data_IF_577972081396
#
_entry.id   IF_577972081396
#
_cell.length_a   1.000
_cell.length_b   1.000
_cell.length_c   1.000
_cell.angle_alpha   90.00
_cell.angle_beta   90.00
_cell.angle_gamma   90.00
#
_symmetry.space_group_name_H-M   'P 1'
#
loop_
_entity.id
_entity.type
_entity.pdbx_description
1 polymer ?
#
# COMPACT_ATOMS: atom_id res chain seq x y z
N UNK A 1 17.57 48.83 -18.41
CA UNK A 1 16.08 48.33 -17.88
C UNK A 1 16.53 46.45 -17.50
N UNK A 2 16.98 45.86 -16.30
CA UNK A 2 17.52 45.05 -15.96
C UNK A 2 16.01 43.83 -16.07
N UNK A 3 16.55 42.32 -16.67
CA UNK A 3 15.46 41.05 -16.30
C UNK A 3 15.96 40.86 -14.74
N UNK A 4 14.45 40.53 -14.67
CA UNK A 4 14.41 39.99 -13.38
C UNK A 4 14.00 38.58 -13.09
N UNK A 5 15.19 37.77 -12.89
CA UNK A 5 14.66 35.85 -12.94
C UNK A 5 14.49 35.77 -11.19
N UNK A 6 13.10 35.34 -11.17
CA UNK A 6 13.17 34.64 -9.79
C UNK A 6 12.74 33.63 -9.85
N UNK A 7 13.90 33.21 -9.16
CA UNK A 7 14.39 31.71 -8.15
C UNK A 7 13.59 31.36 -7.41
N UNK A 8 12.65 30.55 -7.07
CA UNK A 8 11.83 29.75 -6.00
C UNK A 8 12.69 28.86 -5.81
N UNK A 9 13.59 28.74 -4.73
CA UNK A 9 14.24 28.18 -3.95
C UNK A 9 13.17 27.48 -2.77
N UNK A 10 12.36 26.07 -3.20
CA UNK A 10 11.78 25.33 -2.31
C UNK A 10 12.43 24.87 -1.34
N UNK A 11 12.46 24.80 0.25
CA UNK A 11 13.59 23.94 1.28
C UNK A 11 12.32 23.03 1.67
N UNK A 12 12.83 21.46 1.62
CA UNK A 12 12.40 20.56 1.51
C UNK A 12 12.27 19.83 3.18
N UNK A 13 12.99 20.60 4.30
CA UNK A 13 13.44 20.33 5.68
C UNK A 13 12.28 20.48 6.59
N UNK A 14 11.65 21.56 6.26
CA UNK A 14 10.61 22.04 7.08
C UNK A 14 9.08 21.09 7.62
N UNK A 15 8.92 20.46 6.52
CA UNK A 15 7.35 19.66 6.72
C UNK A 15 7.72 18.07 7.42
N UNK A 16 8.44 18.15 7.88
CA UNK A 16 8.83 16.52 8.45
C UNK A 16 9.24 16.36 9.71
N UNK A 17 9.92 17.53 10.22
CA UNK A 17 10.72 17.46 11.12
C UNK A 17 9.92 18.24 12.37
N UNK A 18 8.37 18.28 12.40
CA UNK A 18 6.95 18.56 13.88
C UNK A 18 7.02 17.06 14.34
N UNK A 19 7.06 15.63 13.33
CA UNK A 19 6.38 14.50 14.01
C UNK A 19 7.30 13.68 14.56
N UNK A 20 8.06 14.25 15.40
CA UNK A 20 8.81 13.19 16.34
C UNK A 20 8.42 13.06 17.84
N UNK A 21 7.15 12.38 17.52
CA UNK A 21 6.58 12.36 19.45
C UNK A 21 4.99 11.30 19.15
N UNK A 22 5.12 10.92 18.11
CA UNK A 22 3.59 9.61 18.14
C UNK A 22 3.80 8.42 18.51
N UNK A 23 3.08 8.59 19.74
CA UNK A 23 2.90 7.24 20.58
C UNK A 23 1.79 6.48 19.78
N UNK A 24 1.90 5.55 19.41
CA UNK A 24 0.87 3.81 19.06
C UNK A 24 -0.39 4.68 19.90
N UNK A 25 -1.35 5.12 19.07
CA UNK A 25 -2.85 5.58 19.30
C UNK A 25 -3.65 5.57 18.46
N UNK A 26 -4.92 4.53 18.01
CA UNK A 26 -5.99 4.44 17.48
C UNK A 26 -5.80 4.55 15.20
N UNK A 27 -6.42 3.08 14.46
CA UNK A 27 -6.38 2.97 14.12
C UNK A 27 -7.83 4.32 13.45
N UNK A 28 -8.51 4.28 14.63
CA UNK A 28 -9.57 5.18 14.47
C UNK A 28 -8.97 6.51 13.98
N UNK A 29 -8.19 7.11 13.89
CA UNK A 29 -8.14 8.68 13.44
C UNK A 29 -7.41 8.24 11.63
N UNK A 30 -7.77 7.35 11.10
CA UNK A 30 -7.62 7.10 9.94
C UNK A 30 -8.96 7.53 8.98
N UNK A 31 -9.51 9.05 8.65
CA UNK A 31 -10.48 9.30 8.00
C UNK A 31 -10.81 9.06 7.21
N UNK A 32 -11.85 7.62 6.94
CA UNK A 32 -12.09 6.78 6.06
C UNK A 32 -13.55 7.66 5.70
N UNK A 33 -12.71 8.73 4.34
CA UNK A 33 -13.67 9.45 3.96
C UNK A 33 -14.62 8.43 3.12
N UNK A 34 -15.85 9.06 3.50
CA UNK A 34 -17.21 8.18 3.55
C UNK A 34 -17.04 6.95 2.47
N UNK A 35 -17.06 5.92 2.84
CA UNK A 35 -16.92 4.34 1.60
C UNK A 35 -18.11 4.89 0.70
N UNK A 36 -18.74 5.48 0.13
CA UNK A 36 -20.03 5.64 -1.01
C UNK A 36 -19.52 6.72 -2.18
N UNK A 37 -18.06 6.95 -2.33
CA UNK A 37 -17.58 7.78 -3.49
C UNK A 37 -16.66 6.85 -4.70
N UNK A 38 -16.54 6.02 -4.05
CA UNK A 38 -15.36 5.24 -4.51
C UNK A 38 -15.36 5.10 -6.00
N UNK A 39 -13.88 5.74 -6.81
CA UNK A 39 -14.29 5.25 -8.19
C UNK A 39 -14.36 3.99 -8.66
N UNK A 40 -14.72 3.85 -9.89
CA UNK A 40 -14.99 2.35 -10.57
C UNK A 40 -13.63 2.01 -10.60
N UNK A 41 -12.47 2.20 -11.16
CA UNK A 41 -11.15 1.63 -11.05
C UNK A 41 -10.64 1.11 -9.70
N UNK A 42 -10.90 1.32 -8.43
CA UNK A 42 -10.67 1.12 -7.17
C UNK A 42 -11.55 0.18 -6.19
N UNK A 43 -13.02 0.40 -6.94
CA UNK A 43 -13.97 -0.79 -6.92
C UNK A 43 -13.51 -1.69 -7.41
N UNK A 44 -12.93 -1.72 -8.94
CA UNK A 44 -12.51 -3.15 -9.27
C UNK A 44 -11.79 -4.06 -8.84
N UNK A 45 -10.33 -2.95 -8.07
CA UNK A 45 -9.01 -3.28 -7.74
C UNK A 45 -9.38 -4.38 -6.17
N UNK A 46 -9.89 -3.20 -4.97
CA UNK A 46 -11.14 -3.97 -4.06
C UNK A 46 -11.37 -4.99 -4.09
N UNK A 47 -12.41 -5.45 -5.11
CA UNK A 47 -13.19 -6.60 -5.15
C UNK A 47 -11.89 -7.61 -5.26
N UNK A 48 -11.26 -7.59 -6.32
CA UNK A 48 -10.58 -8.46 -6.62
C UNK A 48 -9.66 -9.01 -5.73
N UNK A 49 -8.83 -7.31 -4.78
CA UNK A 49 -8.09 -7.94 -3.48
C UNK A 49 -8.74 -8.43 -2.73
N UNK A 50 -10.09 -8.21 -2.11
CA UNK A 50 -10.79 -8.67 -0.97
C UNK A 50 -11.40 -10.46 -1.26
N UNK A 51 -10.95 -10.70 -2.54
CA UNK A 51 -11.85 -12.05 -3.76
C UNK A 51 -10.11 -13.08 -3.31
N UNK A 52 -9.45 -12.09 -3.49
CA UNK A 52 -7.83 -12.90 -3.58
C UNK A 52 -7.57 -13.33 -2.04
N UNK A 53 -7.84 -12.62 -1.01
CA UNK A 53 -7.59 -12.45 -0.07
C UNK A 53 -8.75 -13.78 1.03
N UNK A 54 -10.20 -13.64 0.49
CA UNK A 54 -11.24 -14.52 1.22
C UNK A 54 -10.62 -15.86 0.70
N UNK A 55 -10.02 -16.15 -0.45
CA UNK A 55 -9.53 -17.25 -1.50
C UNK A 55 -8.20 -17.86 -1.26
N UNK A 56 -7.37 -17.10 -0.41
CA UNK A 56 -5.71 -17.69 -0.15
C UNK A 56 -5.19 -17.30 -1.19
N UNK A 57 -5.21 -16.51 -2.01
CA UNK A 57 -4.48 -15.91 -3.10
C UNK A 57 -4.08 -14.95 -2.91
N UNK A 58 -3.67 -14.01 -1.29
CA UNK A 58 -3.40 -12.79 -1.73
C UNK A 58 -2.03 -12.86 0.18
N UNK A 59 -1.30 -12.27 0.00
CA UNK A 59 -0.25 -11.93 0.91
C UNK A 59 -1.16 -11.74 2.51
N UNK A 60 -2.47 -10.86 2.29
CA UNK A 60 -2.87 -9.88 3.09
C UNK A 60 -3.87 -11.08 4.04
N UNK A 61 -4.09 -10.42 5.60
CA UNK A 61 -4.81 -11.22 6.44
C UNK A 61 -6.13 -10.52 6.18
N UNK A 62 -7.35 -11.35 6.55
CA UNK A 62 -8.76 -11.37 6.98
C UNK A 62 -8.51 -9.55 7.01
N UNK A 63 -9.84 -8.64 6.72
CA UNK A 63 -9.70 -7.47 6.83
C UNK A 63 -8.45 -6.40 6.52
N UNK A 64 -7.60 -6.93 5.40
CA UNK A 64 -6.41 -6.64 4.60
C UNK A 64 -5.56 -5.59 5.59
N UNK A 65 -5.08 -5.76 6.40
CA UNK A 65 -4.50 -5.05 7.39
C UNK A 65 -5.08 -3.86 7.88
N UNK A 66 -6.85 -3.34 7.60
CA UNK A 66 -7.28 -2.45 8.57
C UNK A 66 -8.44 -2.81 9.66
N UNK A 67 -8.93 -2.31 10.81
CA UNK A 67 -9.78 -1.85 11.68
C UNK A 67 -10.62 -3.23 11.14
N UNK A 68 -11.31 -3.94 11.34
CA UNK A 68 -12.24 -4.58 10.89
C UNK A 68 -13.48 -3.73 10.53
N UNK A 69 -14.29 -2.82 11.64
CA UNK A 69 -15.09 -1.98 10.78
C UNK A 69 -14.59 -1.00 9.82
N UNK A 70 -13.93 -0.59 9.27
CA UNK A 70 -13.44 -0.01 8.35
C UNK A 70 -13.04 -1.22 7.23
N UNK A 71 -12.58 -2.12 7.26
CA UNK A 71 -13.00 -3.43 6.21
C UNK A 71 -14.22 -3.73 5.85
N UNK A 72 -15.38 -3.76 7.05
CA UNK A 72 -16.75 -4.11 7.07
C UNK A 72 -17.26 -2.72 6.17
N UNK A 73 -17.19 -1.81 6.32
CA UNK A 73 -17.84 -0.61 5.78
C UNK A 73 -16.74 -0.27 4.41
N UNK A 74 -16.00 -0.79 3.88
CA UNK A 74 -15.43 -1.07 2.52
C UNK A 74 -16.37 -2.15 1.84
N UNK A 75 -16.47 -3.20 2.48
CA UNK A 75 -17.32 -4.72 1.83
C UNK A 75 -18.78 -3.84 1.09
N UNK A 76 -19.68 -3.37 2.15
CA UNK A 76 -20.92 -2.81 2.22
C UNK A 76 -20.91 -1.95 1.49
N UNK A 77 -19.87 -0.93 0.50
CA UNK A 77 -19.80 -0.08 -0.23
C UNK A 77 -19.64 -0.92 -1.50
N UNK A 78 -19.42 -2.22 -1.91
CA UNK A 78 -19.32 -2.79 -3.10
C UNK A 78 -20.83 -3.49 -3.34
N UNK A 79 -20.83 -3.59 -4.42
CA UNK A 79 -22.53 -3.88 -4.92
C UNK A 79 -22.21 -5.53 -5.28
N UNK A 80 -21.01 -6.61 -4.92
CA UNK A 80 -21.06 -7.66 -5.71
C UNK A 80 -21.65 -8.55 -4.21
N UNK A 81 -22.24 -9.28 -4.80
CA UNK A 81 -23.31 -10.23 -4.11
C UNK A 81 -22.56 -11.45 -3.59
N UNK A 82 -21.39 -11.73 -4.74
CA UNK A 82 -20.37 -12.45 -4.85
C UNK A 82 -19.77 -12.63 -3.49
N UNK A 83 -19.19 -11.50 -3.35
CA UNK A 83 -18.05 -10.92 -1.86
C UNK A 83 -18.45 -11.42 -0.60
N UNK A 84 -20.07 -10.75 -0.69
CA UNK A 84 -20.50 -10.86 0.35
C UNK A 84 -20.44 -12.21 0.90
N UNK A 85 -21.58 -12.80 -0.08
CA UNK A 85 -21.38 -14.72 0.05
C UNK A 85 -19.81 -15.23 0.54
N UNK A 86 -19.04 -15.09 -0.36
CA UNK A 86 -17.93 -15.95 0.37
C UNK A 86 -17.36 -15.62 1.92
N UNK A 87 -17.87 -13.56 1.90
CA UNK A 87 -17.04 -13.31 2.94
C UNK A 87 -17.88 -14.17 4.10
N UNK A 88 -19.44 -14.49 3.90
CA UNK A 88 -20.66 -15.10 4.63
C UNK A 88 -19.41 -16.25 5.09
N UNK A 89 -18.80 -17.46 3.91
CA UNK A 89 -18.55 -18.53 4.20
C UNK A 89 -17.25 -18.28 4.89
N UNK A 90 -16.68 -17.20 5.08
CA UNK A 90 -15.42 -16.73 5.65
C UNK A 90 -15.91 -16.61 7.01
N UNK A 91 -16.83 -16.33 7.47
CA UNK A 91 -17.69 -15.78 8.59
C UNK A 91 -17.41 -17.66 9.58
N UNK A 92 -18.22 -18.25 8.45
CA UNK A 92 -19.01 -19.64 8.98
C UNK A 92 -18.11 -20.79 9.46
N UNK A 93 -16.36 -20.42 9.33
CA UNK A 93 -15.59 -21.29 9.41
C UNK A 93 -15.24 -22.42 7.99
N UNK A 94 -16.05 -22.52 7.14
CA UNK A 94 -15.87 -22.99 6.20
C UNK A 94 -14.67 -23.41 5.84
N UNK A 95 -13.48 -22.60 6.09
CA UNK A 95 -11.80 -23.13 5.60
C UNK A 95 -11.12 -22.85 6.41
N UNK A 96 -11.50 -23.45 7.63
CA UNK A 96 -10.32 -22.99 8.85
C UNK A 96 -8.71 -23.27 8.72
N UNK A 97 -8.22 -23.92 7.80
CA UNK A 97 -7.12 -23.88 7.36
C UNK A 97 -6.50 -22.65 7.06
N UNK A 98 -7.47 -21.67 6.12
CA UNK A 98 -7.70 -20.24 5.20
C UNK A 98 -7.34 -19.65 6.33
N UNK A 99 -8.04 -19.67 7.53
CA UNK A 99 -8.20 -18.69 8.65
C UNK A 99 -7.25 -18.97 9.29
N UNK A 100 -6.37 -20.40 9.70
CA UNK A 100 -5.33 -20.19 10.58
C UNK A 100 -4.05 -19.43 10.18
N UNK A 101 -3.84 -19.42 8.67
CA UNK A 101 -3.35 -19.04 8.19
C UNK A 101 -3.30 -17.15 8.21
N UNK A 102 -4.55 -16.84 8.05
CA UNK A 102 -4.72 -14.91 8.44
C UNK A 102 -4.50 -15.30 9.86
N UNK A 103 -5.15 -16.01 10.87
CA UNK A 103 -4.69 -15.12 12.39
C UNK A 103 -2.90 -14.79 12.15
N UNK A 104 -2.11 -16.20 11.37
CA UNK A 104 -0.56 -16.24 11.44
C UNK A 104 -0.16 -14.63 10.99
N UNK A 105 -0.61 -14.67 9.72
CA UNK A 105 -0.41 -13.24 8.65
C UNK A 105 -0.88 -11.84 9.40
N UNK A 106 -1.95 -12.02 10.20
CA UNK A 106 -2.28 -10.55 11.04
C UNK A 106 -1.26 -10.51 12.29
N UNK A 107 -1.12 -11.76 12.59
CA UNK A 107 0.11 -11.55 14.00
C UNK A 107 1.42 -11.29 13.05
N UNK A 108 2.05 -11.70 12.25
CA UNK A 108 3.45 -10.93 11.52
C UNK A 108 3.07 -9.72 10.99
N UNK A 109 1.39 -9.23 10.71
CA UNK A 109 1.32 -7.78 10.42
C UNK A 109 1.66 -6.93 11.90
N UNK A 110 0.70 -7.41 12.86
CA UNK A 110 0.91 -6.67 13.86
C UNK A 110 2.34 -6.40 15.00
N UNK A 111 3.49 -7.79 14.79
CA UNK A 111 4.59 -7.14 14.93
C UNK A 111 5.49 -5.88 14.28
N UNK A 112 4.83 -5.62 13.07
CA UNK A 112 4.96 -4.75 11.56
C UNK A 112 4.71 -3.65 11.87
N UNK A 113 3.98 -2.75 12.64
CA UNK A 113 2.57 -2.10 12.29
C UNK A 113 3.61 -0.44 12.44
N UNK A 114 4.74 -0.35 12.76
CA UNK A 114 5.67 0.48 12.55
C UNK A 114 6.05 1.02 10.88
N UNK A 115 6.56 -0.02 10.57
CA UNK A 115 7.06 -0.33 8.98
C UNK A 115 5.83 0.01 8.25
N UNK A 116 4.50 -0.52 8.52
CA UNK A 116 3.24 -0.55 7.55
C UNK A 116 3.05 1.01 7.51
N UNK A 117 3.03 1.63 8.79
CA UNK A 117 2.56 3.18 9.33
C UNK A 117 3.51 3.80 8.37
N UNK A 118 4.64 3.78 7.80
CA UNK A 118 5.45 4.37 7.60
C UNK A 118 5.10 4.67 6.24
N UNK A 119 4.92 3.15 5.67
CA UNK A 119 5.27 2.79 4.04
C UNK A 119 3.82 3.42 3.72
N UNK A 120 2.41 3.56 4.68
CA UNK A 120 1.20 4.04 4.25
C UNK A 120 1.09 5.37 4.41
N UNK A 121 1.87 6.18 4.94
CA UNK A 121 2.03 7.77 4.98
C UNK A 121 3.22 7.81 3.87
N UNK A 122 4.25 7.68 3.29
CA UNK A 122 4.59 7.58 2.11
C UNK A 122 3.32 7.49 1.06
N UNK A 123 2.82 6.67 0.65
CA UNK A 123 1.30 6.28 0.26
C UNK A 123 0.42 7.46 0.03
N UNK A 124 0.05 7.62 1.62
CA UNK A 124 -0.74 8.93 1.75
C UNK A 124 -0.24 10.40 1.18
N UNK A 125 0.87 10.32 1.43
CA UNK A 125 1.47 11.90 1.19
C UNK A 125 1.32 11.50 -0.62
N UNK A 126 1.30 10.51 -1.46
CA UNK A 126 1.15 10.70 -3.03
C UNK A 126 -0.07 10.36 -3.37
N UNK A 127 -1.04 10.19 -2.35
CA UNK A 127 -2.41 10.23 -2.88
C UNK A 127 -3.03 11.31 -3.78
N UNK A 128 -3.63 11.14 -4.79
CA UNK A 128 -4.41 11.88 -5.44
C UNK A 128 -5.72 11.54 -4.45
N UNK A 129 -6.04 13.29 -3.70
CA UNK A 129 -7.14 13.36 -3.47
C UNK A 129 -8.45 13.44 -3.99
N UNK A 130 -8.32 14.21 -5.52
CA UNK A 130 -9.48 13.71 -6.31
C UNK A 130 -9.97 12.54 -6.66
N UNK A 131 -9.00 11.46 -6.33
CA UNK A 131 -9.97 9.87 -6.42
C UNK A 131 -9.81 9.47 -5.19
N UNK A 132 -11.02 9.46 -5.34
CA UNK A 132 -12.02 8.85 -3.70
C UNK A 132 -11.41 7.06 -3.90
N UNK A 133 -11.05 6.73 -2.23
CA UNK A 133 -10.96 5.73 -1.53
C UNK A 133 -9.37 5.31 -1.96
N UNK A 134 -8.14 6.46 -2.74
CA UNK A 134 -6.83 6.34 -2.55
C UNK A 134 -6.35 6.11 -1.72
N UNK A 135 -7.08 6.68 -0.51
CA UNK A 135 -6.43 6.64 1.07
C UNK A 135 -6.40 4.76 1.40
N UNK A 136 -7.67 4.39 0.85
CA UNK A 136 -7.98 3.02 1.74
C UNK A 136 -7.32 2.32 1.11
N UNK A 137 -6.91 2.14 -0.42
CA UNK A 137 -6.03 1.43 -1.04
C UNK A 137 -3.97 1.88 -0.90
N UNK A 138 -3.88 2.70 -0.40
CA UNK A 138 -2.48 3.51 0.34
C UNK A 138 -2.47 2.13 1.81
N UNK A 139 -3.12 2.48 2.68
CA UNK A 139 -3.40 1.01 3.37
C UNK A 139 -2.86 -0.08 3.10
N UNK A 140 -4.30 -0.50 2.00
CA UNK A 140 -4.01 -2.09 1.62
C UNK A 140 -2.79 -2.55 0.82
N UNK A 141 -1.92 -1.17 -0.05
CA UNK A 141 -0.73 -1.72 -0.77
C UNK A 141 0.44 -1.52 0.43
N UNK A 142 0.47 -0.81 1.73
CA UNK A 142 1.31 -1.10 2.27
C UNK A 142 1.59 -2.00 3.24
N UNK A 143 0.02 -2.44 3.94
CA UNK A 143 0.02 -3.81 4.28
C UNK A 143 0.48 -4.91 3.11
N UNK A 144 0.14 -5.10 2.08
CA UNK A 144 0.80 -6.02 0.99
C UNK A 144 2.36 -5.83 1.04
N UNK A 145 2.76 -5.24 1.32
CA UNK A 145 4.45 -4.64 1.34
C UNK A 145 5.01 -5.78 2.44
N UNK A 146 4.28 -5.86 3.41
CA UNK A 146 5.21 -6.76 4.49
C UNK A 146 5.18 -8.17 4.29
N UNK A 147 4.07 -8.57 3.10
CA UNK A 147 4.36 -10.26 2.36
C UNK A 147 6.03 -10.22 2.32
N UNK A 148 5.88 -11.64 1.92
CA UNK A 148 7.79 -11.94 1.76
C UNK A 148 7.54 -12.16 -0.08
N UNK A 149 6.17 -12.51 -0.75
CA UNK A 149 5.96 -12.71 -2.35
C UNK A 149 6.14 -11.01 -2.69
N UNK A 150 6.30 -11.21 -4.01
CA UNK A 150 6.35 -9.86 -5.31
C UNK A 150 4.87 -8.91 -4.51
N UNK A 151 4.76 -7.75 -4.92
CA UNK A 151 3.67 -6.57 -4.64
C UNK A 151 2.67 -7.14 -5.02
N UNK A 152 2.51 -7.53 -6.20
CA UNK A 152 1.20 -7.89 -7.16
C UNK A 152 0.60 -9.09 -6.73
N UNK A 153 1.63 -10.66 -6.26
CA UNK A 153 1.23 -11.57 -5.91
C UNK A 153 0.27 -11.20 -4.13
N UNK A 154 1.10 -10.62 -3.93
CA UNK A 154 0.87 -9.87 -2.27
C UNK A 154 -1.00 -9.54 -2.13
N UNK A 155 -0.84 -8.89 -3.33
CA UNK A 155 -2.57 -8.20 -3.11
C UNK A 155 -3.55 -8.91 -4.20
N UNK A 156 -2.95 -9.81 -4.75
CA UNK A 156 -3.61 -11.25 -5.89
C UNK A 156 -4.10 -10.98 -6.90
N UNK A 157 -3.10 -10.10 -7.73
CA UNK A 157 -3.12 -9.69 -8.67
C UNK A 157 -2.47 -10.28 -10.17
N UNK A 158 -2.77 -10.25 -11.04
CA UNK A 158 -2.19 -11.28 -11.94
C UNK A 158 -0.83 -10.85 -12.49
N UNK A 159 -0.44 -9.62 -12.59
CA UNK A 159 0.34 -9.32 -13.18
C UNK A 159 1.12 -8.27 -11.97
N UNK A 160 2.44 -7.68 -12.58
CA UNK A 160 3.34 -6.25 -12.14
C UNK A 160 2.79 -5.21 -13.18
N UNK A 161 2.29 -4.97 -14.49
CA UNK A 161 1.81 -4.17 -14.87
C UNK A 161 0.08 -4.03 -14.54
N UNK A 162 0.01 -4.90 -13.79
CA UNK A 162 -1.71 -4.47 -13.06
C UNK A 162 -1.75 -3.89 -12.21
N UNK A 163 -0.66 -4.25 -10.75
CA UNK A 163 0.08 -3.10 -10.22
C UNK A 163 0.17 -2.13 -10.77
N UNK A 164 1.18 -2.20 -11.63
CA UNK A 164 1.32 -0.26 -12.35
C UNK A 164 0.32 0.36 -12.66
N UNK A 165 -0.62 -0.27 -12.85
CA UNK A 165 -1.94 0.45 -13.25
C UNK A 165 -3.10 1.02 -11.79
N UNK A 166 -2.85 0.00 -11.09
CA UNK A 166 -3.38 0.59 -10.15
C UNK A 166 -2.43 1.80 -9.24
N UNK A 167 -0.91 1.64 -9.23
CA UNK A 167 -0.36 2.91 -8.98
C UNK A 167 0.05 3.80 -9.54
N UNK A 168 -0.68 4.01 -10.39
CA UNK A 168 -0.29 5.19 -11.65
C UNK A 168 -1.86 5.69 -11.42
N UNK A 169 -2.71 4.95 -11.15
CA UNK A 169 -4.21 5.51 -10.92
C UNK A 169 -4.70 6.34 -9.58
N UNK A 170 -3.53 5.66 -8.64
CA UNK A 170 -4.29 6.07 -7.43
C UNK A 170 -2.98 6.67 -6.39
N UNK A 171 -1.48 7.28 -7.38
CA UNK A 171 0.03 7.68 -6.43
C UNK A 171 0.78 7.89 -7.74
N UNK A 172 -0.25 9.04 -8.66
CA UNK A 172 0.68 9.09 -10.28
C UNK A 172 1.66 9.67 -10.16
N UNK A 173 1.88 10.72 -9.27
CA UNK A 173 3.01 11.35 -9.01
C UNK A 173 3.98 10.39 -8.55
N UNK A 174 4.05 9.42 -7.86
CA UNK A 174 5.21 8.55 -7.06
C UNK A 174 5.19 7.45 -8.70
N UNK A 175 4.17 6.70 -9.30
CA UNK A 175 4.69 6.27 -9.87
C UNK A 175 5.21 6.72 -11.37
N UNK A 176 5.03 8.08 -11.57
CA UNK A 176 6.02 8.67 -12.38
C UNK A 176 7.33 8.94 -12.32
N UNK A 177 7.95 8.64 -10.72
CA UNK A 177 9.26 9.01 -10.51
C UNK A 177 9.94 7.30 -10.45
N UNK A 178 9.37 6.30 -10.44
CA UNK A 178 9.89 5.04 -10.92
C UNK A 178 10.67 4.74 -11.97
N UNK A 179 11.52 5.64 -12.36
CA UNK A 179 11.56 5.63 -13.97
C UNK A 179 13.05 4.58 -14.54
N UNK A 180 13.09 3.83 -13.69
CA UNK A 180 13.91 2.79 -14.15
C UNK A 180 13.68 1.87 -13.38
N UNK A 181 12.40 1.19 -13.54
CA UNK A 181 11.12 0.33 -13.33
C UNK A 181 11.60 -0.81 -12.12
N UNK A 182 12.02 -0.09 -11.39
CA UNK A 182 12.28 -0.57 -9.85
C UNK A 182 11.38 -1.43 -9.47
N UNK A 183 11.64 -2.66 -9.21
CA UNK A 183 10.56 -3.34 -7.80
C UNK A 183 9.79 -2.38 -6.90
N UNK A 184 8.55 -2.65 -7.30
CA UNK A 184 7.30 -1.57 -6.21
C UNK A 184 7.74 -1.25 -4.88
N UNK A 185 8.44 -2.39 -4.45
CA UNK A 185 8.45 -2.38 -2.80
C UNK A 185 9.55 -2.18 -2.23
N UNK A 186 10.69 -2.42 -3.00
CA UNK A 186 11.83 -1.81 -3.31
C UNK A 186 11.85 -0.24 -3.61
N UNK A 187 11.45 0.38 -4.45
CA UNK A 187 11.09 1.69 -5.08
C UNK A 187 10.72 2.54 -3.49
N UNK A 188 9.82 2.13 -2.55
CA UNK A 188 9.06 2.53 -1.72
C UNK A 188 10.19 2.57 -0.75
N UNK A 189 10.76 1.44 -0.19
CA UNK A 189 11.60 1.44 1.16
C UNK A 189 12.69 2.52 0.40
N UNK A 190 12.94 2.79 -0.68
CA UNK A 190 14.20 3.40 -0.84
C UNK A 190 13.77 4.92 -0.94
N UNK A 191 12.64 5.10 -1.29
CA UNK A 191 11.73 6.55 -1.10
C UNK A 191 11.64 6.62 0.67
N UNK A 192 11.26 6.07 1.43
CA UNK A 192 11.33 6.03 3.25
C UNK A 192 12.71 6.11 3.22
N UNK A 193 14.03 5.61 2.55
CA UNK A 193 15.28 6.01 3.17
C UNK A 193 15.77 7.33 2.40
N UNK A 194 15.14 7.62 1.34
CA UNK A 194 15.32 9.19 0.69
C UNK A 194 15.04 10.73 2.00
N UNK A 195 13.41 9.97 2.37
CA UNK A 195 12.87 11.34 3.08
C UNK A 195 13.41 10.98 4.47
N UNK A 196 13.62 10.18 5.10
CA UNK A 196 14.03 9.86 6.73
C UNK A 196 14.25 8.98 7.21
N UNK A 197 13.91 7.81 6.87
CA UNK A 197 13.90 6.47 7.34
C UNK A 197 14.89 5.83 7.54
N UNK A 198 15.66 4.76 8.48
CA UNK A 198 16.47 3.74 9.11
C UNK A 198 17.09 2.50 7.87
N UNK A 199 16.04 2.90 6.89
CA UNK A 199 16.35 2.01 5.47
C UNK A 199 17.77 2.62 4.76
N UNK A 200 19.23 1.85 4.85
CA UNK A 200 19.80 1.77 4.52
C UNK A 200 20.46 1.36 3.14
N UNK A 201 20.54 1.73 2.13
CA UNK A 201 20.72 1.33 1.11
C UNK A 201 22.77 1.69 0.98
N UNK A 202 23.28 0.37 0.92
CA UNK A 202 25.00 0.80 1.08
C UNK A 202 25.69 0.91 -0.33
N UNK A 203 25.57 0.93 -0.83
CA UNK A 203 26.00 0.80 -2.74
C UNK A 203 26.12 2.45 -2.97
N UNK A 204 27.35 2.90 -3.59
CA UNK A 204 27.49 4.05 -4.00
C UNK A 204 26.71 4.97 -4.78
N UNK A 205 26.21 3.63 -6.04
CA UNK A 205 25.04 3.90 -6.96
C UNK A 205 24.46 2.77 -7.17
N UNK A 206 23.02 2.76 -7.63
CA UNK A 206 22.63 1.17 -8.08
C UNK A 206 23.09 0.51 -9.19
N UNK A 207 23.91 1.02 -10.05
CA UNK A 207 24.48 0.46 -11.06
C UNK A 207 26.02 -0.29 -10.76
N UNK A 208 26.38 0.18 -9.62
CA UNK A 208 27.36 -1.18 -8.65
C UNK A 208 27.29 -1.84 -7.77
N UNK A 209 26.11 -1.64 -7.28
CA UNK A 209 25.28 -2.61 -6.48
C UNK A 209 25.31 -4.21 -6.94
N UNK A 210 25.77 -4.77 -5.66
CA UNK A 210 25.90 -6.53 -6.01
C UNK A 210 24.66 -7.08 -5.58
N UNK A 211 23.79 -6.46 -5.44
CA UNK A 211 22.37 -6.62 -5.10
C UNK A 211 21.19 -5.82 -6.04
N UNK A 212 21.90 -5.54 -7.26
CA UNK A 212 21.02 -4.88 -8.17
C UNK A 212 19.69 -5.68 -9.04
N UNK A 213 20.21 -7.19 -9.16
CA UNK A 213 19.00 -7.74 -9.64
C UNK A 213 17.95 -8.17 -8.67
N UNK A 214 17.86 -7.67 -7.51
CA UNK A 214 17.00 -7.89 -6.43
C UNK A 214 16.18 -7.06 -6.05
N UNK A 215 16.79 -5.30 -7.15
CA UNK A 215 16.12 -4.28 -6.98
C UNK A 215 15.73 -4.06 -8.91
N UNK A 216 16.04 -4.37 -9.60
CA UNK A 216 15.82 -4.54 -10.92
C UNK A 216 15.33 -5.51 -11.51
N UNK A 217 15.17 -5.80 -12.62
CA UNK A 217 14.81 -6.94 -13.73
C UNK A 217 13.46 -7.64 -13.31
N UNK A 218 12.71 -8.78 -14.36
CA UNK A 218 11.42 -9.54 -14.61
C UNK A 218 11.47 -10.22 -13.25
N UNK A 219 10.15 -9.53 -12.73
CA UNK A 219 9.48 -10.57 -11.83
C UNK A 219 9.16 -12.22 -12.25
N UNK A 220 10.06 -13.08 -11.60
CA UNK A 220 9.23 -14.32 -11.81
C UNK A 220 7.99 -15.07 -10.99
#
# INVERSE_FOLDING_TARGET
MTANTIAFSFSWGSLLSQHHQAQVKDDKNWAWAQANAWSQANRDFINQIIKAQLTGKSGLPYGLGMAMAAYRDVLRTQVDKRLLALDQRWRENEWPMLRARSELLNSLHNSRLEERNQLAQLLLAHADEAIPGAEVIALVVASACLDKAHLWRALGMTSREQLRYLLEHNFPQLAANNTEDMRWKKYFYRCLCQGEGDYVCRAPSCGECQSYNECFGPEL
#
